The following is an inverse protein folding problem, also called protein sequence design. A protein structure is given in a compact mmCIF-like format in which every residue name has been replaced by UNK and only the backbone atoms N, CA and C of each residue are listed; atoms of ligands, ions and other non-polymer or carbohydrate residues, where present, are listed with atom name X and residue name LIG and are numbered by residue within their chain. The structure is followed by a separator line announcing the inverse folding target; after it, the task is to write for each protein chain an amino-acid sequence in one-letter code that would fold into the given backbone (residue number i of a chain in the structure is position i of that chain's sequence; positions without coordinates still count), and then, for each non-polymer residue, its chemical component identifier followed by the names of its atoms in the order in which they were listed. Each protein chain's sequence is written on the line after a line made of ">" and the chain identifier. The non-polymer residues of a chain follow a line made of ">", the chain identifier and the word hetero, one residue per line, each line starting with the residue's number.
data_IF_537419213056
#
_entry.id   IF_537419213056
#
_cell.length_a   1.000
_cell.length_b   1.000
_cell.length_c   1.000
_cell.angle_alpha   90.00
_cell.angle_beta   90.00
_cell.angle_gamma   90.00
#
_symmetry.space_group_name_H-M   'P 1'
#
loop_
_entity.id
_entity.type
_entity.pdbx_description
1 polymer ?
#
# COMPACT_ATOMS: atom_id res chain seq x y z
N UNK A 1 -12.36 -10.48 3.23
CA UNK A 1 -10.69 -10.46 3.72
C UNK A 1 -10.44 -11.25 4.65
N UNK A 2 -9.48 -11.58 4.05
CA UNK A 2 -8.52 -13.17 4.93
C UNK A 2 -8.20 -12.52 5.83
N UNK A 3 -7.37 -13.40 6.64
CA UNK A 3 -6.54 -13.30 7.90
C UNK A 3 -5.83 -14.53 7.84
N UNK A 4 -4.26 -14.03 8.54
CA UNK A 4 -2.85 -14.65 8.46
C UNK A 4 -3.17 -15.39 9.76
N UNK A 5 -2.32 -16.47 10.55
CA UNK A 5 -2.17 -17.00 11.92
C UNK A 5 -2.10 -16.08 12.89
N UNK A 6 -1.48 -14.48 12.30
CA UNK A 6 -1.19 -13.34 13.10
C UNK A 6 -2.36 -12.64 13.52
N UNK A 7 -3.23 -12.72 13.19
CA UNK A 7 -4.70 -12.23 12.38
C UNK A 7 -4.07 -10.92 12.10
N UNK A 8 -3.54 -10.64 10.89
CA UNK A 8 -2.90 -9.52 9.91
C UNK A 8 -4.16 -10.19 8.99
N UNK A 9 -4.88 -8.54 8.45
CA UNK A 9 -5.48 -9.14 6.99
C UNK A 9 -4.63 -8.89 5.72
N UNK A 10 -4.94 -9.80 4.77
CA UNK A 10 -4.10 -10.05 3.12
C UNK A 10 -5.86 -9.67 2.79
N UNK A 11 -5.20 -9.61 1.19
CA UNK A 11 -6.26 -10.13 0.02
C UNK A 11 -5.39 -10.80 -1.17
N UNK A 12 -6.03 -11.45 -1.31
CA UNK A 12 -6.31 -12.62 -2.42
C UNK A 12 -6.89 -11.98 -3.81
N UNK A 13 -5.73 -12.05 -4.94
CA UNK A 13 -6.31 -11.80 -6.03
C UNK A 13 -6.90 -12.81 -6.56
N UNK A 14 -8.38 -12.44 -7.37
CA UNK A 14 -9.27 -13.40 -8.12
C UNK A 14 -8.71 -13.89 -9.01
N UNK A 15 -9.02 -15.16 -9.30
CA UNK A 15 -8.70 -16.17 -10.05
C UNK A 15 -8.72 -15.25 -12.04
N UNK A 16 -7.45 -15.62 -12.81
CA UNK A 16 -6.44 -16.96 -11.98
C UNK A 16 -5.27 -16.71 -11.24
N UNK A 17 -5.29 -15.74 -11.02
CA UNK A 17 -4.30 -14.76 -9.75
C UNK A 17 -4.22 -15.07 -8.67
N UNK A 18 -4.69 -16.98 -8.35
CA UNK A 18 -4.98 -16.87 -6.68
C UNK A 18 -3.90 -17.31 -6.02
N UNK A 19 -3.01 -17.25 -6.16
CA UNK A 19 -1.25 -17.28 -6.02
C UNK A 19 -0.95 -16.30 -5.47
N UNK A 20 -1.35 -15.04 -6.27
CA UNK A 20 -1.20 -13.73 -5.20
C UNK A 20 -1.91 -12.93 -4.21
N UNK A 21 -1.39 -12.49 -3.17
CA UNK A 21 -1.67 -11.82 -2.25
C UNK A 21 -1.33 -10.59 -2.50
N UNK A 22 -2.19 -9.80 -1.61
CA UNK A 22 -1.79 -8.11 -1.10
C UNK A 22 -1.54 -8.15 0.19
N UNK A 23 -0.43 -8.01 1.52
CA UNK A 23 -0.23 -8.21 2.85
C UNK A 23 0.09 -6.88 3.13
N UNK A 24 0.05 -6.75 4.64
CA UNK A 24 0.35 -5.91 4.86
C UNK A 24 2.04 -6.29 4.89
N UNK A 25 2.82 -4.98 4.98
CA UNK A 25 4.46 -5.06 5.54
C UNK A 25 4.68 -5.54 6.64
N UNK A 26 5.88 -6.26 6.37
CA UNK A 26 6.66 -6.75 7.31
C UNK A 26 7.85 -6.65 6.88
N UNK A 27 8.85 -6.30 9.14
CA UNK A 27 9.82 -5.75 8.96
C UNK A 27 11.12 -6.62 8.17
N UNK A 28 10.72 -7.73 8.23
CA UNK A 28 11.49 -9.37 7.50
C UNK A 28 11.25 -8.80 5.83
N UNK A 29 10.84 -7.85 5.06
CA UNK A 29 10.22 -7.40 4.04
C UNK A 29 11.81 -6.39 3.27
N UNK A 30 11.95 -5.65 4.68
CA UNK A 30 13.07 -4.73 3.90
C UNK A 30 14.05 -5.22 2.79
N UNK A 31 14.70 -6.18 3.39
CA UNK A 31 16.05 -6.65 2.93
C UNK A 31 15.97 -6.69 1.24
N UNK A 32 14.60 -7.91 0.67
CA UNK A 32 14.08 -7.80 -0.19
C UNK A 32 14.00 -6.65 -1.18
N UNK A 33 12.99 -5.58 -0.59
CA UNK A 33 12.37 -4.79 -1.21
C UNK A 33 13.65 -3.35 -1.51
N UNK A 34 14.62 -3.27 -0.92
CA UNK A 34 16.11 -2.56 -0.94
C UNK A 34 16.57 -3.25 -1.70
N UNK A 35 16.42 -4.61 -2.13
CA UNK A 35 17.55 -5.51 -2.97
C UNK A 35 16.76 -4.76 -4.84
N UNK A 36 15.29 -5.26 -4.50
CA UNK A 36 14.49 -4.98 -5.77
C UNK A 36 14.83 -3.74 -6.00
N UNK A 37 14.82 -2.54 -5.27
CA UNK A 37 14.72 -1.16 -5.47
C UNK A 37 16.20 -0.71 -6.02
N UNK A 38 17.16 -1.40 -5.89
CA UNK A 38 18.08 -1.04 -6.13
C UNK A 38 18.62 -2.15 -7.89
N UNK A 39 17.60 -2.77 -8.16
CA UNK A 39 17.67 -3.72 -9.70
C UNK A 39 17.71 -2.61 -10.58
N UNK A 40 18.75 -3.16 -11.29
CA UNK A 40 18.47 -1.80 -12.76
C UNK A 40 17.61 -2.33 -13.59
N UNK A 41 16.90 -3.58 -13.86
CA UNK A 41 15.37 -3.66 -14.10
C UNK A 41 14.37 -2.71 -13.35
N UNK A 42 14.45 -2.01 -12.15
CA UNK A 42 13.17 -1.61 -11.26
C UNK A 42 13.74 -0.27 -11.64
N UNK A 43 15.12 0.01 -10.77
CA UNK A 43 15.39 1.53 -11.00
C UNK A 43 15.49 2.74 -12.15
N UNK A 44 15.17 2.31 -12.83
CA UNK A 44 15.36 2.78 -14.51
C UNK A 44 14.24 2.93 -14.63
N UNK A 45 13.05 2.05 -14.60
CA UNK A 45 11.54 2.58 -15.15
C UNK A 45 10.92 2.94 -13.51
N UNK A 46 11.71 4.01 -12.59
CA UNK A 46 10.99 4.57 -11.60
C UNK A 46 11.15 6.11 -11.59
N UNK A 47 10.41 6.83 -11.17
CA UNK A 47 10.31 8.32 -11.14
C UNK A 47 10.98 8.59 -9.68
N UNK A 48 11.00 7.82 -8.68
CA UNK A 48 11.68 7.52 -7.75
C UNK A 48 11.59 6.17 -6.93
N UNK A 49 12.03 6.17 -6.03
CA UNK A 49 12.69 6.76 -5.18
C UNK A 49 14.47 6.75 -5.22
N UNK A 50 14.83 7.87 -4.71
CA UNK A 50 16.41 8.11 -4.84
C UNK A 50 17.14 6.15 -5.26
N UNK A 51 18.21 6.67 -6.18
CA UNK A 51 19.18 5.51 -6.51
C UNK A 51 20.84 6.24 -6.00
N UNK A 52 21.13 5.53 -5.22
CA UNK A 52 20.99 4.03 -4.36
C UNK A 52 19.83 4.16 -3.79
N UNK A 53 18.93 3.02 -3.47
CA UNK A 53 18.07 3.21 -2.62
C UNK A 53 18.56 2.36 -1.03
N UNK A 54 18.57 3.05 -0.01
CA UNK A 54 19.60 3.45 1.50
C UNK A 54 18.52 3.11 2.11
N UNK A 55 18.66 1.98 3.24
CA UNK A 55 17.87 1.46 4.43
C UNK A 55 17.33 3.65 5.00
N UNK A 56 17.95 4.09 5.47
CA UNK A 56 17.18 5.27 5.73
C UNK A 56 16.22 5.71 4.86
N UNK A 57 16.15 5.56 3.35
CA UNK A 57 15.40 5.74 2.47
C UNK A 57 13.49 5.06 2.83
N UNK A 58 14.23 3.34 3.00
CA UNK A 58 13.12 2.93 3.27
C UNK A 58 12.71 3.03 4.83
N UNK A 59 13.23 3.44 5.63
CA UNK A 59 12.55 3.70 7.00
C UNK A 59 11.85 4.70 6.79
N UNK A 60 12.34 6.03 6.40
CA UNK A 60 11.43 7.06 6.03
C UNK A 60 10.31 7.05 5.29
N UNK A 61 10.13 5.91 4.36
CA UNK A 61 8.77 5.22 3.51
C UNK A 61 8.05 4.61 4.64
N UNK A 62 8.65 3.12 5.45
CA UNK A 62 8.38 2.75 6.25
C UNK A 62 7.37 3.54 7.36
N UNK A 63 8.01 4.32 7.79
CA UNK A 63 7.02 4.99 8.99
C UNK A 63 5.58 5.80 8.72
N UNK A 64 5.88 6.14 7.23
CA UNK A 64 4.59 6.91 6.52
C UNK A 64 3.54 5.83 6.28
N UNK A 65 4.15 5.00 5.93
CA UNK A 65 2.85 3.38 5.45
C UNK A 65 2.47 2.77 7.08
N UNK A 66 3.28 3.16 8.02
CA UNK A 66 2.99 2.37 9.23
C UNK A 66 1.83 3.07 9.65
N UNK A 67 2.03 4.64 9.58
CA UNK A 67 0.56 5.74 10.24
C UNK A 67 -0.67 5.18 9.41
N UNK A 68 -0.66 5.10 7.83
CA UNK A 68 -1.48 5.17 7.41
C UNK A 68 -2.47 3.22 7.17
N UNK A 69 -1.46 2.68 7.41
CA UNK A 69 -1.94 1.08 7.59
C UNK A 69 -2.58 0.88 9.23
N UNK A 70 -1.97 1.82 10.11
CA UNK A 70 -2.62 1.32 11.32
C UNK A 70 -3.44 2.10 11.73
N UNK A 71 -4.00 3.21 10.90
CA UNK A 71 -5.25 3.96 10.49
C UNK A 71 -6.44 3.00 10.18
N UNK A 72 -6.17 2.34 8.91
CA UNK A 72 -6.96 1.50 8.13
C UNK A 72 -7.99 0.48 9.06
N UNK A 73 -6.47 -0.02 9.61
CA UNK A 73 -7.07 -1.23 10.35
C UNK A 73 -7.65 -0.78 11.44
N UNK A 74 -7.59 0.06 12.11
CA UNK A 74 -8.48 0.33 13.33
C UNK A 74 -9.44 0.67 13.15
N UNK A 75 -10.14 1.91 11.72
CA UNK A 75 -11.13 1.66 11.34
C UNK A 75 -11.54 1.14 11.10
N UNK A 76 -11.04 -0.73 10.42
CA UNK A 76 -11.73 -2.07 10.12
C UNK A 76 -12.09 -2.30 11.43
N UNK A 77 -11.26 -3.03 12.11
CA UNK A 77 -11.67 -3.39 13.48
C UNK A 77 -12.74 -2.61 14.52
N UNK A 78 -13.00 -1.21 14.65
CA UNK A 78 -14.13 -0.48 14.66
C UNK A 78 -15.19 -0.68 14.42
N UNK A 79 -15.24 -0.91 13.23
CA UNK A 79 -16.41 -0.97 12.24
C UNK A 79 -17.21 -2.52 12.42
N UNK A 80 -16.39 -3.77 12.51
CA UNK A 80 -16.61 -5.14 12.75
C UNK A 80 -17.20 -5.44 14.27
N UNK A 81 -16.48 -4.67 15.31
CA UNK A 81 -16.76 -4.92 16.68
C UNK A 81 -18.32 -4.27 16.64
N UNK A 82 -18.77 -3.20 16.30
CA UNK A 82 -20.14 -2.03 16.68
C UNK A 82 -21.25 -2.72 15.69
N UNK A 83 -21.01 -2.54 14.30
CA UNK A 83 -22.56 -2.91 13.46
C UNK A 83 -22.16 -3.60 12.01
N UNK A 84 -22.78 -4.71 12.51
CA UNK A 84 -22.10 -6.01 11.04
C UNK A 84 -22.71 -4.80 9.58
N UNK A 85 -22.51 -3.79 9.41
CA UNK A 85 -22.62 -3.11 8.10
C UNK A 85 -21.03 -2.94 7.59
N UNK A 86 -21.03 -2.91 6.09
CA UNK A 86 -19.48 -2.64 5.55
C UNK A 86 -19.55 -1.12 5.34
N UNK A 87 -18.69 -0.59 6.10
CA UNK A 87 -18.06 0.76 5.56
C UNK A 87 -16.57 0.88 5.29
N UNK A 88 -16.36 1.81 4.38
CA UNK A 88 -15.27 2.37 3.86
C UNK A 88 -13.73 2.74 4.44
N UNK A 89 -12.32 2.14 4.06
CA UNK A 89 -11.98 2.60 5.14
C UNK A 89 -10.86 3.94 4.38
N UNK A 90 -10.60 4.88 5.21
CA UNK A 90 -9.85 5.96 4.92
C UNK A 90 -8.51 6.26 4.28
N UNK A 91 -7.86 4.82 4.35
CA UNK A 91 -6.71 4.35 3.59
C UNK A 91 -6.65 2.70 3.79
N UNK A 92 -5.91 2.18 2.68
CA UNK A 92 -5.30 0.66 2.09
C UNK A 92 -4.72 0.41 3.20
N UNK A 93 -4.73 -0.93 3.95
CA UNK A 93 -3.47 -1.81 5.33
C UNK A 93 -2.18 -2.14 4.10
N UNK A 94 -2.61 -2.38 2.78
CA UNK A 94 -1.91 -3.57 1.67
C UNK A 94 -0.74 -2.34 0.96
N UNK A 95 0.37 -3.29 1.02
CA UNK A 95 1.75 -2.61 0.68
C UNK A 95 2.45 -3.57 -0.62
N UNK A 96 2.78 -4.98 0.65
CA UNK A 96 3.47 -5.88 -0.40
C UNK A 96 2.36 -6.97 -0.86
N UNK A 97 2.97 -7.55 -1.98
CA UNK A 97 2.52 -8.37 -3.23
C UNK A 97 3.84 -10.01 -3.04
N UNK A 98 2.92 -10.27 -2.32
CA UNK A 98 3.62 -11.48 -2.46
C UNK A 98 2.96 -13.03 -3.11
N UNK A 99 3.44 -14.04 -3.74
CA UNK A 99 2.88 -14.64 -3.88
C UNK A 99 3.23 -15.57 -3.25
N UNK A 100 2.00 -17.08 -2.91
CA UNK A 100 2.17 -18.36 -2.28
C UNK A 100 1.91 -19.39 -2.77
N UNK A 101 2.65 -19.86 -2.52
CA UNK A 101 3.35 -21.62 -3.34
C UNK A 101 2.13 -22.29 -2.48
N UNK A 102 1.20 -23.01 -3.35
CA UNK A 102 -0.11 -23.55 -2.69
C UNK A 102 0.19 -25.27 -2.31
N UNK A 103 1.04 -25.50 -2.62
CA UNK A 103 1.41 -27.00 -1.82
C UNK A 103 2.39 -26.96 -0.70
N UNK A 104 3.37 -25.45 -0.33
CA UNK A 104 4.18 -25.71 0.66
C UNK A 104 3.60 -24.16 1.05
N UNK A 105 2.82 -23.64 1.17
CA UNK A 105 2.32 -22.53 1.72
C UNK A 105 3.19 -21.46 2.02
N UNK A 106 4.31 -21.88 1.33
CA UNK A 106 5.65 -20.76 1.37
C UNK A 106 5.49 -19.43 0.09
N UNK A 107 6.02 -18.55 1.59
CA UNK A 107 5.03 -16.62 0.74
C UNK A 107 6.78 -16.35 0.06
N UNK A 108 6.63 -15.53 -0.97
CA UNK A 108 7.61 -14.83 -1.41
C UNK A 108 7.24 -13.24 -1.67
N UNK A 109 7.78 -12.73 -1.42
CA UNK A 109 7.86 -11.32 -1.90
C UNK A 109 8.13 -11.09 -3.47
N UNK A 110 7.13 -10.15 -3.86
CA UNK A 110 7.15 -9.97 -5.48
C UNK A 110 7.25 -8.82 -5.39
N UNK A 111 7.35 -7.46 -5.01
CA UNK A 111 7.42 -6.36 -5.15
C UNK A 111 6.63 -5.42 -3.60
N UNK A 112 6.76 -4.25 -3.89
CA UNK A 112 5.70 -3.27 -3.11
C UNK A 112 4.74 -2.36 -4.00
N UNK A 113 3.61 -1.86 -3.62
CA UNK A 113 2.92 -0.78 -4.20
C UNK A 113 2.62 0.45 -3.14
N UNK A 114 2.21 1.45 -3.89
CA UNK A 114 1.40 2.46 -3.00
C UNK A 114 0.39 2.63 -3.43
N UNK A 115 -0.53 2.57 -2.94
CA UNK A 115 -2.32 2.96 -3.00
C UNK A 115 -2.95 4.25 -2.24
N UNK A 116 -2.83 5.11 -2.48
CA UNK A 116 -3.05 6.48 -1.66
C UNK A 116 -3.89 7.33 -3.00
N UNK A 117 -4.74 8.73 -1.75
CA UNK A 117 -5.34 9.81 -2.43
C UNK A 117 -4.13 9.83 -3.11
N UNK A 118 -4.38 10.67 -4.72
CA UNK A 118 -3.27 11.03 -5.26
C UNK A 118 -3.23 12.75 -4.92
N UNK A 119 -1.60 12.70 -4.85
CA UNK A 119 -0.93 13.92 -5.02
C UNK A 119 -0.69 14.86 -6.06
N UNK A 120 -1.66 14.44 -7.36
CA UNK A 120 -1.32 15.28 -8.11
C UNK A 120 0.01 16.23 -9.23
N UNK A 121 0.61 15.12 -9.04
CA UNK A 121 2.20 15.40 -8.74
C UNK A 121 2.36 15.85 -10.80
N UNK A 122 1.47 15.58 -11.69
CA UNK A 122 1.26 15.80 -12.70
C UNK A 122 0.68 17.62 -12.90
N UNK A 123 0.22 17.89 -11.74
CA UNK A 123 -0.04 19.61 -11.82
C UNK A 123 1.21 20.37 -11.83
N UNK A 124 1.73 21.26 -12.54
CA UNK A 124 3.09 22.20 -12.16
C UNK A 124 2.67 22.94 -11.46
N UNK A 125 1.47 23.78 -11.53
CA UNK A 125 1.35 24.65 -10.35
C UNK A 125 1.03 24.47 -9.39
N UNK A 126 2.09 24.71 -7.93
CA UNK A 126 2.13 24.36 -7.25
C UNK A 126 0.74 24.62 -5.97
N UNK A 127 0.60 25.87 -6.20
CA UNK A 127 -0.68 26.30 -5.85
C UNK A 127 -2.05 25.46 -5.82
N UNK A 128 -2.36 25.62 -7.49
CA UNK A 128 -3.38 24.39 -7.88
C UNK A 128 -3.67 23.27 -7.57
N UNK A 129 -2.32 22.82 -7.32
CA UNK A 129 -2.07 21.43 -6.91
C UNK A 129 -2.71 20.93 -5.37
N UNK A 130 -1.80 22.10 -4.63
CA UNK A 130 -2.44 22.30 -3.35
C UNK A 130 -3.60 22.27 -2.86
N UNK A 131 -3.71 22.83 -4.07
CA UNK A 131 -5.77 23.38 -3.90
C UNK A 131 -6.55 22.21 -4.28
N UNK A 132 -6.46 21.26 -5.25
CA UNK A 132 -6.89 20.22 -5.59
C UNK A 132 -6.68 19.20 -5.11
N UNK A 133 -5.19 18.82 -3.96
CA UNK A 133 -4.71 17.57 -3.18
C UNK A 133 -5.89 18.42 -1.79
N UNK A 134 -5.84 19.19 -1.64
CA UNK A 134 -6.79 19.30 -0.07
C UNK A 134 -7.87 19.31 -0.64
N UNK A 135 -8.65 19.38 -1.39
CA UNK A 135 -9.65 18.73 -2.01
C UNK A 135 -10.36 17.87 -1.65
N UNK A 136 -9.46 16.66 -2.66
CA UNK A 136 -9.40 15.40 -2.64
C UNK A 136 -9.16 14.74 -0.86
N UNK A 137 -8.37 15.45 -0.70
CA UNK A 137 -8.35 14.78 0.80
C UNK A 137 -9.08 14.96 2.20
N UNK A 138 -10.09 16.19 1.53
CA UNK A 138 -11.27 16.26 2.38
C UNK A 138 -12.55 15.29 1.93
N UNK A 139 -11.91 14.86 0.81
CA UNK A 139 -13.72 13.76 0.48
C UNK A 139 -13.91 12.80 1.40
N UNK A 140 -14.90 12.31 1.94
CA UNK A 140 -15.34 11.35 2.89
C UNK A 140 -15.08 10.16 2.16
N UNK A 141 -14.28 9.03 3.08
CA UNK A 141 -14.03 7.51 2.49
C UNK A 141 -15.02 7.05 1.95
N UNK A 142 -14.44 6.74 0.68
CA UNK A 142 -16.06 5.93 -0.11
C UNK A 142 -16.69 6.93 -0.62
N UNK A 143 -15.93 8.58 -0.98
CA UNK A 143 -17.00 9.10 -1.91
C UNK A 143 -16.24 8.65 -3.30
N UNK A 144 -17.12 8.63 -3.92
CA UNK A 144 -16.86 7.92 -5.42
C UNK A 144 -15.87 9.23 -6.06
N UNK A 145 -15.92 10.49 -5.66
CA UNK A 145 -15.04 11.51 -6.22
C UNK A 145 -13.74 11.59 -6.31
N UNK A 146 -13.11 10.51 -5.33
CA UNK A 146 -11.98 10.57 -4.46
C UNK A 146 -10.92 10.23 -5.68
N UNK A 147 -10.07 10.84 -6.05
CA UNK A 147 -9.16 10.82 -7.13
C UNK A 147 -7.95 9.35 -5.99
N UNK A 148 -8.05 8.46 -6.51
CA UNK A 148 -6.43 7.45 -5.81
C UNK A 148 -5.77 7.72 -7.11
N UNK A 149 -4.54 7.29 -6.97
CA UNK A 149 -3.21 6.89 -7.55
C UNK A 149 -2.57 5.35 -6.77
N UNK A 150 -2.24 4.81 -7.91
CA UNK A 150 -1.50 3.79 -7.59
C UNK A 150 0.25 3.72 -8.16
N UNK A 151 1.33 3.59 -7.33
CA UNK A 151 2.57 4.15 -7.64
C UNK A 151 2.87 5.17 -7.48
N UNK A 152 3.95 5.08 -7.16
CA UNK A 152 4.84 6.80 -6.86
C UNK A 152 6.47 6.91 -7.43
#
# INVERSE_FOLDING_TARGET
>A
MEFDADNIPYLRLPPPHTSITLNTYRATDAPILISMLNHPAVYMNLAGPPFPYLQEHHDSKVKAMEAETTKALKEFREFENVKKERKWTSAVPFSVIRETDGESGRETVLGDFVFRRSDFLDVNDEKERENIKSRNDALEAGDPDIVWEIGC
#
